data_IF_054776916921
#
_entry.id   IF_054776916921
#
_cell.length_a   1.000
_cell.length_b   1.000
_cell.length_c   1.000
_cell.angle_alpha   90.00
_cell.angle_beta   90.00
_cell.angle_gamma   90.00
#
_symmetry.space_group_name_H-M   'P 1'
#
loop_
_entity.id
_entity.type
_entity.pdbx_description
1 polymer ?
#
# COMPACT_ATOMS: atom_id res chain seq x y z
N UNK A 1 -39.93 -10.62 -2.67
CA UNK A 1 -39.87 -10.13 -2.90
C UNK A 1 -39.02 -9.93 -3.32
N UNK A 2 -39.16 -9.86 -3.21
CA UNK A 2 -38.77 -10.09 -3.03
C UNK A 2 -37.51 -9.82 -3.20
N UNK A 3 -37.48 -9.70 -2.98
CA UNK A 3 -36.74 -9.47 -2.75
C UNK A 3 -35.98 -9.24 -2.48
N UNK A 4 -35.99 -9.00 -2.99
CA UNK A 4 -35.53 -8.40 -2.32
C UNK A 4 -34.99 -8.50 -1.88
N UNK A 5 -34.49 -8.97 -1.91
CA UNK A 5 -33.17 -8.42 -1.30
C UNK A 5 -32.11 -8.72 -1.68
N UNK A 6 -31.51 -9.34 -2.58
CA UNK A 6 -30.59 -9.61 -2.77
C UNK A 6 -29.78 -8.54 -3.82
N UNK A 7 -30.99 -7.45 -3.43
CA UNK A 7 -30.13 -5.79 -3.65
C UNK A 7 -28.88 -5.50 -2.94
N UNK A 8 -28.80 -6.08 -1.51
CA UNK A 8 -27.40 -5.58 -0.83
C UNK A 8 -26.24 -6.14 -1.58
N UNK A 9 -26.63 -7.22 -2.24
CA UNK A 9 -25.38 -7.72 -3.13
C UNK A 9 -24.66 -6.64 -4.05
N UNK A 10 -25.98 -6.19 -5.09
CA UNK A 10 -25.68 -5.43 -6.19
C UNK A 10 -25.14 -4.07 -5.30
N UNK A 11 -25.52 -3.54 -4.09
CA UNK A 11 -24.50 -2.62 -3.46
C UNK A 11 -23.92 -2.80 -3.21
N UNK A 12 -22.87 -4.02 -2.24
CA UNK A 12 -21.95 -4.21 -2.65
C UNK A 12 -20.84 -3.60 -3.91
N UNK A 13 -21.38 -4.44 -4.99
CA UNK A 13 -20.68 -4.53 -5.96
C UNK A 13 -20.36 -2.55 -6.32
N UNK A 14 -21.89 -1.98 -6.25
CA UNK A 14 -21.44 -0.83 -7.05
C UNK A 14 -20.74 0.35 -5.51
N UNK A 15 -20.22 -0.31 -4.68
CA UNK A 15 -19.36 0.39 -3.24
C UNK A 15 -18.31 -0.03 -3.59
N UNK A 16 -17.67 -0.43 -4.63
CA UNK A 16 -16.05 -0.67 -4.72
C UNK A 16 -15.84 -0.16 -5.95
N UNK A 17 -15.88 2.06 -6.42
CA UNK A 17 -15.50 2.04 -7.68
C UNK A 17 -14.24 2.30 -7.84
N UNK A 18 -13.08 1.78 -6.88
CA UNK A 18 -11.75 1.44 -7.55
C UNK A 18 -11.34 0.19 -7.47
N UNK A 19 -12.29 -0.48 -7.47
CA UNK A 19 -11.96 -1.77 -6.93
C UNK A 19 -10.63 -2.55 -6.05
N UNK A 20 -11.04 -1.78 -5.06
CA UNK A 20 -10.01 -2.22 -3.77
C UNK A 20 -10.28 -3.72 -3.09
N UNK A 21 -11.29 -4.47 -3.50
CA UNK A 21 -11.73 -6.01 -3.95
C UNK A 21 -10.59 -6.53 -4.46
N UNK A 22 -9.85 -5.75 -5.21
CA UNK A 22 -8.63 -6.75 -5.78
C UNK A 22 -6.99 -6.83 -4.41
N UNK A 23 -6.80 -5.85 -3.82
CA UNK A 23 -6.17 -5.91 -2.61
C UNK A 23 -6.59 -6.56 -1.99
N UNK A 24 -7.43 -6.38 -1.03
CA UNK A 24 -7.99 -7.21 -0.09
C UNK A 24 -7.63 -8.93 -0.95
N UNK A 25 -8.31 -9.68 -1.98
CA UNK A 25 -7.98 -10.94 -2.39
C UNK A 25 -6.74 -11.07 -2.28
N UNK A 26 -5.85 -10.63 -2.49
CA UNK A 26 -3.97 -10.62 -3.07
C UNK A 26 -3.81 -10.52 -1.42
N UNK A 27 -4.39 -9.79 -0.46
CA UNK A 27 -3.76 -9.93 0.85
C UNK A 27 -3.80 -11.13 1.44
N UNK A 28 -5.20 -11.45 1.12
CA UNK A 28 -5.85 -12.64 2.22
C UNK A 28 -5.09 -14.04 1.23
N UNK A 29 -5.44 -14.43 0.04
CA UNK A 29 -4.82 -15.68 -0.60
C UNK A 29 -3.57 -16.18 0.19
N UNK A 30 -3.64 -17.56 0.85
CA UNK A 30 -2.71 -18.38 1.36
C UNK A 30 -2.01 -17.83 2.33
N UNK A 31 -2.51 -16.89 2.87
CA UNK A 31 -2.30 -16.27 3.98
C UNK A 31 -0.81 -15.57 4.12
N UNK A 32 -1.08 -14.80 2.78
CA UNK A 32 -0.15 -13.60 1.96
C UNK A 32 0.11 -12.83 3.22
N UNK A 33 -0.82 -11.91 3.96
CA UNK A 33 -0.81 -10.70 4.73
C UNK A 33 -0.05 -11.09 5.97
N UNK A 34 -0.44 -12.44 6.69
CA UNK A 34 -0.46 -12.68 7.51
C UNK A 34 1.46 -12.72 7.60
N UNK A 35 2.29 -13.35 6.42
CA UNK A 35 3.17 -13.33 6.20
C UNK A 35 4.19 -12.56 6.46
N UNK A 36 3.59 -11.29 5.23
CA UNK A 36 4.51 -10.33 4.96
C UNK A 36 4.59 -9.71 6.17
N UNK A 37 3.79 -9.75 7.28
CA UNK A 37 3.94 -8.88 8.27
C UNK A 37 4.56 -9.13 9.51
N UNK A 38 4.71 -10.98 9.22
CA UNK A 38 5.79 -11.58 10.25
C UNK A 38 7.21 -11.02 9.25
N UNK A 39 7.21 -10.88 7.83
CA UNK A 39 8.87 -10.87 7.55
C UNK A 39 9.12 -9.33 8.12
N UNK A 40 7.95 -8.22 7.65
CA UNK A 40 8.43 -6.79 8.53
C UNK A 40 8.51 -6.60 9.98
N UNK A 41 7.88 -7.78 10.69
CA UNK A 41 8.71 -7.78 12.27
C UNK A 41 9.82 -8.35 12.43
N UNK A 42 10.47 -9.00 11.18
CA UNK A 42 11.30 -9.62 11.20
C UNK A 42 12.54 -8.93 10.90
N UNK A 43 12.18 -7.75 10.07
CA UNK A 43 12.93 -7.07 9.24
C UNK A 43 13.37 -7.79 8.31
N UNK A 44 13.08 -8.43 7.44
CA UNK A 44 13.83 -9.34 6.46
C UNK A 44 12.51 -9.66 5.79
N UNK A 45 12.04 -9.08 4.28
CA UNK A 45 11.44 -9.78 3.33
C UNK A 45 12.06 -10.73 2.46
N UNK A 46 10.92 -11.81 2.53
CA UNK A 46 11.84 -12.94 1.85
C UNK A 46 10.89 -13.74 0.37
N UNK A 47 9.63 -12.75 0.57
CA UNK A 47 8.47 -13.22 -0.36
C UNK A 47 7.72 -12.32 -1.03
N UNK A 48 7.17 -12.28 -2.30
CA UNK A 48 6.54 -11.93 -3.50
C UNK A 48 4.96 -11.03 -3.08
N UNK A 49 5.06 -9.75 -1.87
CA UNK A 49 3.71 -9.37 -1.65
C UNK A 49 3.66 -7.95 -2.45
N UNK A 50 4.82 -7.08 -2.70
CA UNK A 50 5.29 -5.65 -2.24
C UNK A 50 3.77 -4.95 -3.15
N UNK A 51 3.41 -5.46 -4.34
CA UNK A 51 2.96 -4.70 -5.21
C UNK A 51 1.00 -4.45 -4.66
N UNK A 52 0.81 -4.82 -3.08
CA UNK A 52 -0.30 -4.82 -3.03
C UNK A 52 -0.20 -4.73 -1.32
N UNK A 53 0.84 -4.67 -0.63
CA UNK A 53 0.92 -4.16 0.81
C UNK A 53 1.36 -2.87 0.59
N UNK A 54 2.05 -2.42 -0.69
CA UNK A 54 2.80 -1.24 -0.14
C UNK A 54 2.57 -0.46 -1.45
N UNK A 55 1.22 -0.47 -2.18
CA UNK A 55 1.16 -0.16 -3.47
C UNK A 55 1.49 1.28 -4.11
N UNK A 56 1.55 1.43 -5.39
CA UNK A 56 2.31 2.83 -5.93
C UNK A 56 1.44 3.22 -6.98
N UNK A 57 1.44 4.51 -7.24
CA UNK A 57 1.02 5.29 -7.92
C UNK A 57 0.90 4.74 -9.22
N UNK A 58 -0.07 4.84 -10.45
CA UNK A 58 -0.12 4.12 -11.29
C UNK A 58 1.41 5.11 -12.78
N UNK A 59 1.87 4.55 -13.41
CA UNK A 59 3.28 4.88 -14.16
C UNK A 59 4.31 4.98 -13.90
N UNK A 60 4.54 3.63 -12.80
CA UNK A 60 6.03 3.75 -12.24
C UNK A 60 6.61 2.50 -12.98
N UNK A 61 5.56 1.07 -12.91
CA UNK A 61 5.88 -0.24 -13.02
C UNK A 61 5.35 -0.30 -14.35
N UNK A 62 5.49 -1.49 -15.14
CA UNK A 62 5.31 -1.70 -16.87
C UNK A 62 4.61 -3.53 -16.78
N UNK A 63 4.74 -4.16 -15.52
CA UNK A 63 4.90 -5.37 -15.89
C UNK A 63 3.64 -5.85 -15.46
N UNK A 64 2.66 -6.67 -15.62
CA UNK A 64 1.08 -7.15 -15.21
C UNK A 64 1.08 -7.08 -14.03
N UNK A 65 2.00 -7.56 -12.79
CA UNK A 65 1.31 -7.28 -12.03
C UNK A 65 1.28 -5.80 -11.29
N UNK A 66 2.39 -5.20 -11.36
CA UNK A 66 2.77 -3.43 -11.46
C UNK A 66 1.51 -2.86 -11.82
N UNK A 67 0.83 -3.21 -13.32
CA UNK A 67 -0.07 -2.40 -13.63
C UNK A 67 -1.58 -3.07 -12.64
N UNK A 68 -1.79 -3.89 -12.51
CA UNK A 68 -3.03 -4.36 -11.96
C UNK A 68 -2.78 -3.75 -10.68
N UNK A 69 -1.91 -3.61 -9.56
CA UNK A 69 -2.31 -3.26 -8.54
C UNK A 69 -1.63 -1.86 -8.17
N UNK A 70 -1.53 -0.92 -9.17
CA UNK A 70 -1.48 0.29 -9.51
C UNK A 70 -2.45 0.92 -8.60
N UNK A 71 -2.03 2.27 -7.96
CA UNK A 71 -3.34 3.16 -7.52
C UNK A 71 -3.20 4.23 -8.49
N UNK A 72 -4.55 4.64 -9.15
CA UNK A 72 -4.70 5.63 -10.12
C UNK A 72 -4.87 6.70 -9.46
N UNK A 73 -4.70 7.24 -8.66
CA UNK A 73 -5.39 8.80 -8.33
C UNK A 73 -4.96 8.84 -6.56
N UNK A 74 -4.79 10.17 -6.29
CA UNK A 74 -4.91 10.44 -4.86
C UNK A 74 -6.25 10.15 -3.94
N UNK A 75 -7.30 10.46 -5.01
CA UNK A 75 -8.63 9.69 -4.78
C UNK A 75 -8.49 8.31 -4.33
N UNK A 76 -8.46 7.34 -4.82
CA UNK A 76 -8.22 5.94 -4.53
C UNK A 76 -6.84 5.78 -3.33
N UNK A 77 -5.84 6.52 -3.59
CA UNK A 77 -4.76 6.34 -2.30
C UNK A 77 -5.86 6.34 -1.16
N UNK A 78 -6.73 7.53 -0.92
CA UNK A 78 -7.66 7.91 0.44
C UNK A 78 -8.48 7.31 0.62
N UNK A 79 -9.29 6.28 -0.55
CA UNK A 79 -10.16 5.48 -0.50
C UNK A 79 -9.35 4.10 0.03
N UNK A 80 -8.18 3.49 -0.32
CA UNK A 80 -7.88 2.73 0.30
C UNK A 80 -7.08 2.82 1.98
N UNK A 81 -7.01 3.93 2.28
CA UNK A 81 -6.62 4.09 3.68
C UNK A 81 -8.20 4.25 4.53
N UNK A 82 -9.43 4.29 4.10
CA UNK A 82 -10.25 4.72 4.36
C UNK A 82 -11.24 3.48 4.58
N UNK A 83 -10.82 2.45 3.90
CA UNK A 83 -11.19 0.84 3.64
C UNK A 83 -10.62 0.12 4.89
N UNK A 84 -11.68 -0.43 5.65
CA UNK A 84 -11.89 -0.98 6.76
C UNK A 84 -10.41 -2.16 7.05
N UNK A 85 -10.59 -2.54 5.74
CA UNK A 85 -9.28 -3.58 6.03
C UNK A 85 -8.34 -3.44 5.53
N UNK A 86 -7.79 -2.41 4.42
CA UNK A 86 -6.76 -2.27 3.40
C UNK A 86 -6.04 -0.75 4.44
N UNK A 87 -6.84 0.16 5.07
CA UNK A 87 -6.13 1.02 5.75
C UNK A 87 -5.54 0.14 7.14
N UNK A 88 -5.98 -0.22 7.68
CA UNK A 88 -5.38 -0.72 9.12
C UNK A 88 -4.01 -1.36 8.94
N UNK A 89 -4.12 -2.86 7.89
CA UNK A 89 -3.08 -2.89 7.64
C UNK A 89 -1.97 -2.37 6.86
N UNK A 90 -2.30 -1.38 6.40
CA UNK A 90 -1.22 -0.49 5.50
C UNK A 90 -0.55 0.28 6.92
N UNK A 91 -1.46 0.67 7.72
CA UNK A 91 -0.52 0.85 9.11
C UNK A 91 0.02 0.45 9.83
N UNK A 92 -0.58 -0.76 10.01
CA UNK A 92 0.47 -1.94 11.06
C UNK A 92 1.46 -2.32 9.93
N UNK A 93 1.42 -2.34 9.16
CA UNK A 93 2.70 -2.63 8.16
C UNK A 93 4.06 -1.40 8.23
N UNK A 94 3.30 -0.31 8.36
CA UNK A 94 4.26 1.06 8.69
C UNK A 94 4.61 1.12 9.82
N UNK A 95 3.90 0.76 11.14
CA UNK A 95 4.48 0.41 12.57
C UNK A 95 5.13 -0.51 12.63
N UNK A 96 5.36 -1.65 12.18
CA UNK A 96 5.87 -3.05 11.74
C UNK A 96 7.90 -2.47 11.43
N UNK A 97 7.89 -1.63 10.73
CA UNK A 97 8.98 -1.43 10.60
C UNK A 97 9.55 0.23 11.31
N UNK A 98 8.56 0.78 11.47
CA UNK A 98 8.98 1.48 12.37
C UNK A 98 9.74 1.54 14.19
N UNK A 99 8.96 -0.40 14.39
CA UNK A 99 9.38 -1.07 15.57
C UNK A 99 10.91 -1.50 15.60
N UNK A 100 11.12 -1.14 14.38
CA UNK A 100 12.97 -2.51 13.84
C UNK A 100 14.13 -1.19 14.28
N UNK A 101 15.18 -1.46 14.76
CA UNK A 101 16.01 -0.92 15.21
C UNK A 101 16.95 0.19 14.03
N UNK A 102 16.53 -0.64 13.20
CA UNK A 102 17.19 -0.02 12.01
C UNK A 102 16.97 0.69 10.90
N UNK A 103 17.16 1.60 10.26
CA UNK A 103 16.95 2.82 9.02
C UNK A 103 17.66 2.07 7.76
N UNK A 104 17.58 1.17 7.56
CA UNK A 104 18.39 0.79 6.20
C UNK A 104 17.22 0.03 5.41
N UNK A 105 16.77 0.75 4.64
CA UNK A 105 15.83 -0.23 3.81
C UNK A 105 15.96 -0.92 2.93
N UNK A 106 16.76 -0.84 2.09
CA UNK A 106 17.57 -1.97 1.31
C UNK A 106 18.25 -3.01 2.45
N UNK A 107 18.73 -3.05 3.50
CA UNK A 107 18.37 -4.57 4.12
C UNK A 107 16.99 -5.05 4.89
N UNK A 108 16.25 -4.53 4.79
CA UNK A 108 15.17 -5.11 4.96
C UNK A 108 14.86 -5.75 3.68
N UNK A 109 14.60 -4.75 2.73
CA UNK A 109 13.87 -4.97 1.06
C UNK A 109 14.56 -5.12 -0.21
N UNK A 110 15.82 -5.12 0.12
CA UNK A 110 16.76 -4.95 -1.10
C UNK A 110 16.34 -3.59 -1.83
N UNK A 111 17.19 -3.92 -2.61
CA UNK A 111 17.35 -2.55 -3.61
C UNK A 111 15.99 -2.01 -4.32
N UNK A 112 15.67 -3.03 -4.86
CA UNK A 112 14.64 -2.56 -5.90
C UNK A 112 13.00 -2.54 -4.94
N UNK A 113 12.81 -3.45 -4.00
CA UNK A 113 11.79 -3.06 -3.15
C UNK A 113 11.85 -1.74 -2.59
N UNK A 114 13.08 -1.51 -1.56
CA UNK A 114 13.09 -0.03 -1.05
C UNK A 114 12.60 1.05 -1.84
N UNK A 115 13.07 0.97 -3.41
CA UNK A 115 12.89 2.36 -3.81
C UNK A 115 10.91 2.02 -4.73
N UNK A 116 10.60 1.25 -3.99
CA UNK A 116 8.78 1.01 -4.09
C UNK A 116 8.21 1.31 -2.60
N UNK A 117 9.01 0.90 -1.76
CA UNK A 117 8.64 1.60 -0.24
C UNK A 117 8.53 3.02 -0.47
N UNK A 118 9.83 3.84 -0.83
CA UNK A 118 9.31 5.04 -0.75
C UNK A 118 8.70 5.52 -1.48
N UNK A 119 8.48 5.00 -2.96
CA UNK A 119 7.52 5.58 -3.88
C UNK A 119 5.83 5.51 -3.51
N UNK A 120 5.85 4.12 -2.30
CA UNK A 120 4.26 4.32 -1.69
C UNK A 120 4.08 4.62 -0.32
N UNK A 121 5.29 5.09 0.35
CA UNK A 121 5.16 5.80 1.55
C UNK A 121 4.81 7.54 0.97
N UNK A 122 5.69 7.84 -0.29
CA UNK A 122 5.49 9.23 -0.81
C UNK A 122 4.04 9.56 -0.94
N UNK A 123 2.94 8.60 -1.94
CA UNK A 123 2.05 8.50 -2.52
C UNK A 123 0.87 8.48 -1.40
N UNK A 124 0.98 7.84 -0.12
CA UNK A 124 0.00 7.92 1.02
C UNK A 124 0.51 8.84 2.18
N UNK A 125 1.60 9.43 2.03
CA UNK A 125 1.74 10.38 2.74
C UNK A 125 0.94 12.17 1.85
N UNK A 126 0.97 11.89 0.41
CA UNK A 126 0.63 12.69 0.06
C UNK A 126 -1.01 12.78 -0.05
N UNK A 127 -1.22 12.16 -0.31
CA UNK A 127 -2.69 11.67 0.10
C UNK A 127 -3.85 11.89 1.34
N UNK A 128 -2.68 11.71 2.21
CA UNK A 128 -3.27 11.59 3.98
C UNK A 128 -2.03 12.45 4.59
N UNK A 129 -2.10 13.92 4.43
CA UNK A 129 -0.73 14.42 5.27
C UNK A 129 -0.91 14.78 6.67
N UNK A 130 -2.12 14.44 6.95
CA UNK A 130 -2.46 14.39 8.47
C UNK A 130 -1.98 13.27 9.13
N UNK A 131 -1.84 12.37 8.37
CA UNK A 131 -1.22 11.12 9.05
C UNK A 131 0.09 11.09 9.38
N UNK A 132 0.77 11.00 10.31
CA UNK A 132 2.25 11.16 10.64
C UNK A 132 2.83 10.14 9.94
N UNK A 133 1.92 9.05 10.48
CA UNK A 133 3.29 8.02 10.01
C UNK A 133 4.06 7.29 9.02
N UNK A 134 3.19 8.30 7.27
CA UNK A 134 4.30 7.55 6.50
C UNK A 134 5.49 8.81 6.01
N UNK A 135 4.95 9.78 6.93
CA UNK A 135 6.28 11.10 6.96
C UNK A 135 7.07 10.41 8.10
N UNK A 136 6.50 9.74 8.96
CA UNK A 136 7.87 9.50 9.93
C UNK A 136 8.34 8.52 9.14
N UNK A 137 8.50 7.26 8.74
CA UNK A 137 8.65 6.27 7.93
C UNK A 137 9.96 6.81 6.62
N UNK A 138 9.32 8.09 5.77
CA UNK A 138 9.92 8.26 4.89
C UNK A 138 11.60 9.33 5.86
N UNK A 139 11.25 9.66 6.96
CA UNK A 139 12.33 10.51 7.33
C UNK A 139 13.30 9.60 8.30
N UNK A 140 13.05 8.50 8.71
CA UNK A 140 14.01 6.96 9.06
C UNK A 140 14.65 6.68 8.35
N UNK A 141 13.84 6.18 7.14
CA UNK A 141 14.56 5.34 6.32
C UNK A 141 15.10 6.29 5.20
N UNK A 142 14.46 7.11 4.22
CA UNK A 142 15.02 7.98 3.57
C UNK A 142 15.71 9.01 3.57
N UNK A 143 16.02 9.67 4.93
CA UNK A 143 16.46 11.29 5.27
C UNK A 143 14.97 11.97 4.89
N UNK A 144 14.53 11.86 4.98
CA UNK A 144 13.17 12.61 4.46
C UNK A 144 12.66 12.96 2.99
N UNK A 145 13.40 12.14 2.31
CA UNK A 145 13.53 12.57 0.97
C UNK A 145 12.09 11.16 -0.28
N UNK A 146 11.10 12.59 -0.54
CA UNK A 146 9.92 11.88 -1.12
C UNK A 146 10.82 11.29 -2.69
N UNK A 147 10.08 10.09 -3.15
CA UNK A 147 10.19 10.22 -4.07
C UNK A 147 9.78 10.69 -5.37
N UNK A 148 10.90 10.92 -6.41
CA UNK A 148 10.42 12.54 -7.16
C UNK A 148 10.07 11.71 -8.65
N UNK A 149 9.70 10.29 -9.20
CA UNK A 149 8.72 10.17 -9.83
C UNK A 149 7.00 10.21 -9.64
N UNK A 150 7.19 9.78 -7.81
CA UNK A 150 5.87 9.92 -7.45
C UNK A 150 5.35 11.24 -7.45
N UNK A 151 6.25 11.81 -6.83
CA UNK A 151 5.75 13.16 -7.10
C UNK A 151 5.37 14.04 -8.34
N UNK A 152 6.29 13.79 -9.36
CA UNK A 152 6.11 14.53 -10.80
C UNK A 152 4.34 13.96 -11.13
N UNK A 153 4.44 12.59 -11.14
CA UNK A 153 3.17 11.79 -11.72
C UNK A 153 2.36 12.95 -11.17
N UNK A 154 1.93 13.02 -9.72
CA UNK A 154 0.71 13.38 -8.36
C UNK A 154 0.62 14.76 -9.16
N UNK A 155 1.73 15.79 -9.18
CA UNK A 155 1.84 17.10 -9.56
C UNK A 155 1.16 17.41 -11.25
N UNK A 156 1.17 16.54 -12.24
CA UNK A 156 0.92 16.30 -13.67
C UNK A 156 -0.60 16.09 -13.75
#
# INVERSE_FOLDING_TARGET
MKNSPHEPKDAHVTDDPYDLARFVEAQDARGTYPQALDELQRGRKTSHWMWFVFPQIAGLGSSPTAVRYAIGSLDEARAYLAHPVLGPRLLESVHALLNLDGSDPVAVFGGIDARKLQSSLTLFDQAAPQEPWFRALLDRYYGGAEDPATTSILAG
#
